data_IF_993763305679
#
_entry.id   IF_993763305679
#
_cell.length_a   1.000
_cell.length_b   1.000
_cell.length_c   1.000
_cell.angle_alpha   90.00
_cell.angle_beta   90.00
_cell.angle_gamma   90.00
#
_symmetry.space_group_name_H-M   'P 1'
#
loop_
_entity.id
_entity.type
_entity.pdbx_description
1 polymer ?
#
# COMPACT_ATOMS: atom_id res chain seq x y z
N UNK A 1 11.74 -36.02 57.38
CA UNK A 1 13.23 -36.79 57.02
C UNK A 1 12.79 -37.18 55.69
N UNK A 2 11.57 -37.56 55.06
CA UNK A 2 11.61 -38.00 53.67
C UNK A 2 11.40 -36.71 52.33
N UNK A 3 11.99 -35.74 52.86
CA UNK A 3 12.54 -34.70 52.01
C UNK A 3 13.49 -34.45 51.26
N UNK A 4 14.74 -35.86 51.39
CA UNK A 4 16.16 -35.59 51.17
C UNK A 4 15.83 -36.70 49.69
N UNK A 5 15.33 -37.78 49.85
CA UNK A 5 15.03 -38.46 48.30
C UNK A 5 14.59 -38.26 47.24
N UNK A 6 13.37 -37.27 47.53
CA UNK A 6 12.56 -36.22 46.54
C UNK A 6 13.56 -35.50 45.84
N UNK A 7 14.26 -34.48 46.64
CA UNK A 7 15.43 -33.62 46.00
C UNK A 7 16.57 -34.31 45.40
N UNK A 8 17.11 -35.74 45.59
CA UNK A 8 18.02 -35.99 45.30
C UNK A 8 17.51 -36.79 43.73
N UNK A 9 16.63 -37.53 43.56
CA UNK A 9 16.00 -37.77 42.42
C UNK A 9 15.98 -36.92 41.53
N UNK A 10 15.22 -35.58 41.89
CA UNK A 10 15.20 -34.47 41.31
C UNK A 10 16.52 -33.99 40.76
N UNK A 11 17.19 -34.19 41.39
CA UNK A 11 18.76 -33.44 40.82
C UNK A 11 19.54 -34.34 40.15
N UNK A 12 19.02 -35.92 40.49
CA UNK A 12 19.82 -36.44 39.53
C UNK A 12 18.98 -36.82 37.62
N UNK A 13 17.43 -36.57 37.96
CA UNK A 13 16.65 -36.59 36.78
C UNK A 13 17.09 -34.64 36.22
N UNK A 14 17.26 -34.09 36.25
CA UNK A 14 17.73 -32.99 35.77
C UNK A 14 18.42 -33.14 34.91
N UNK A 15 19.94 -33.31 35.28
CA UNK A 15 20.71 -33.06 33.67
C UNK A 15 19.86 -34.09 32.65
N UNK A 16 19.44 -35.10 33.06
CA UNK A 16 19.03 -36.18 31.78
C UNK A 16 17.92 -35.52 31.09
N UNK A 17 17.21 -34.64 31.48
CA UNK A 17 16.00 -33.85 30.52
C UNK A 17 16.13 -32.75 30.53
N UNK A 18 17.63 -31.85 30.72
CA UNK A 18 17.83 -30.77 30.94
C UNK A 18 16.81 -29.51 31.38
N UNK A 19 16.32 -29.89 32.81
CA UNK A 19 15.49 -29.17 33.70
C UNK A 19 16.10 -28.32 34.65
N UNK A 20 15.83 -27.77 35.38
CA UNK A 20 16.18 -27.01 36.33
C UNK A 20 15.61 -27.60 37.73
N UNK A 21 16.48 -28.13 38.71
CA UNK A 21 16.41 -28.39 39.90
C UNK A 21 16.08 -27.42 40.92
N UNK A 22 15.11 -27.19 41.70
CA UNK A 22 14.92 -26.01 42.96
C UNK A 22 14.65 -26.58 43.81
N UNK A 23 15.51 -26.77 44.77
CA UNK A 23 15.01 -28.10 45.81
C UNK A 23 14.81 -27.20 47.19
N UNK A 24 15.32 -25.70 46.97
CA UNK A 24 15.02 -24.72 48.34
C UNK A 24 13.56 -23.82 47.64
N UNK A 25 13.32 -23.99 46.46
CA UNK A 25 11.54 -23.45 46.62
C UNK A 25 11.64 -21.72 46.11
N UNK A 26 13.16 -21.69 45.98
CA UNK A 26 13.34 -20.13 45.66
C UNK A 26 12.99 -19.47 44.26
N UNK A 27 12.81 -18.19 44.10
CA UNK A 27 12.25 -17.45 43.34
C UNK A 27 13.18 -16.71 41.82
N UNK A 28 13.13 -18.16 41.05
CA UNK A 28 14.21 -18.05 40.14
C UNK A 28 13.65 -17.14 38.67
N UNK A 29 12.51 -16.63 38.26
CA UNK A 29 12.32 -16.07 37.34
C UNK A 29 12.13 -17.24 36.51
N UNK A 30 12.32 -18.42 36.45
CA UNK A 30 11.57 -19.41 35.41
C UNK A 30 10.38 -19.19 34.84
N UNK A 31 9.28 -18.69 35.49
CA UNK A 31 7.89 -18.29 35.21
C UNK A 31 8.10 -17.62 33.93
N UNK A 32 8.88 -16.46 33.45
CA UNK A 32 9.23 -15.63 32.56
C UNK A 32 9.75 -16.00 31.62
N UNK A 33 10.71 -17.22 31.71
CA UNK A 33 11.32 -17.72 30.94
C UNK A 33 10.68 -18.82 30.26
N UNK A 34 9.65 -19.36 30.75
CA UNK A 34 8.79 -20.51 30.08
C UNK A 34 7.90 -19.84 29.05
N UNK A 35 7.87 -18.37 29.64
CA UNK A 35 6.49 -18.11 29.06
C UNK A 35 6.89 -17.80 27.28
N UNK A 36 6.39 -18.26 26.34
CA UNK A 36 6.29 -18.55 25.15
C UNK A 36 5.90 -16.94 24.56
N UNK A 37 6.94 -16.05 23.50
CA UNK A 37 6.84 -14.99 23.41
C UNK A 37 5.40 -14.63 22.56
N UNK A 38 4.41 -13.44 22.62
CA UNK A 38 3.24 -13.29 21.93
C UNK A 38 3.92 -12.04 20.81
N UNK A 39 5.10 -11.38 20.81
CA UNK A 39 5.20 -10.27 20.29
C UNK A 39 4.16 -10.44 18.70
N UNK A 40 4.82 -11.37 17.41
CA UNK A 40 4.68 -11.68 16.46
C UNK A 40 2.98 -11.57 16.17
N UNK A 41 2.34 -12.38 16.99
CA UNK A 41 0.32 -11.94 17.20
C UNK A 41 0.33 -11.05 17.12
N UNK A 42 0.79 -10.27 17.91
CA UNK A 42 -0.04 -9.10 19.05
C UNK A 42 0.71 -7.99 17.63
N UNK A 43 1.71 -7.66 17.14
CA UNK A 43 1.86 -7.05 15.72
C UNK A 43 1.12 -7.52 14.68
N UNK A 44 0.67 -8.69 14.67
CA UNK A 44 -0.31 -8.92 13.20
C UNK A 44 -2.13 -8.34 14.14
N UNK A 45 -2.08 -8.16 14.74
CA UNK A 45 -4.07 -7.51 14.79
C UNK A 45 -4.44 -7.28 14.46
N UNK A 46 -3.96 -5.97 13.81
CA UNK A 46 -4.64 -5.42 12.62
C UNK A 46 -3.94 -6.49 11.37
N UNK A 47 -5.09 -6.62 10.58
CA UNK A 47 -4.34 -7.21 9.08
C UNK A 47 -3.55 -6.15 9.01
N UNK A 48 -2.34 -6.47 8.40
CA UNK A 48 -1.36 -5.54 7.16
C UNK A 48 -2.07 -5.60 6.24
N UNK A 49 -2.81 -4.46 5.62
CA UNK A 49 -2.73 -4.20 3.96
C UNK A 49 -1.90 -4.37 3.42
N UNK A 50 -0.78 -6.08 3.61
CA UNK A 50 0.31 -6.38 2.65
C UNK A 50 -0.73 -7.25 1.66
N UNK A 51 -0.04 -7.70 0.91
CA UNK A 51 -0.58 -8.33 -0.32
C UNK A 51 -1.05 -9.53 -0.01
N UNK A 52 -2.52 -10.14 0.03
CA UNK A 52 -2.44 -9.85 -1.17
C UNK A 52 -3.84 -8.73 -1.43
N UNK A 53 -3.75 -7.39 -0.32
CA UNK A 53 -4.11 -6.75 -0.54
C UNK A 53 -3.75 -5.28 -0.55
N UNK A 54 -2.67 -5.16 -1.43
CA UNK A 54 -1.95 -3.73 -1.41
C UNK A 54 -2.52 -2.48 -1.93
N UNK A 55 -2.66 -1.66 -1.00
CA UNK A 55 -3.13 -0.15 -1.51
C UNK A 55 -2.75 0.48 -3.03
N UNK A 56 -3.82 0.95 -3.62
CA UNK A 56 -3.34 1.14 -5.05
C UNK A 56 -2.23 1.59 -5.18
N UNK A 57 -1.75 2.68 -4.45
CA UNK A 57 -0.46 3.61 -4.52
C UNK A 57 1.02 2.49 -4.98
N UNK A 58 1.07 1.40 -4.01
CA UNK A 58 2.21 0.67 -4.12
C UNK A 58 2.19 0.00 -5.25
N UNK A 59 0.98 -0.46 -5.51
CA UNK A 59 0.63 -1.18 -7.23
C UNK A 59 1.15 -0.45 -8.53
N UNK A 60 0.95 0.82 -8.45
CA UNK A 60 0.99 1.98 -9.20
C UNK A 60 2.53 2.37 -9.19
N UNK A 61 3.08 2.05 -8.07
CA UNK A 61 4.83 1.92 -8.13
C UNK A 61 5.49 1.10 -8.88
N UNK A 62 4.61 -0.29 -8.82
CA UNK A 62 5.40 -1.32 -9.29
C UNK A 62 5.10 -1.55 -10.64
N UNK A 63 3.98 -1.19 -11.01
CA UNK A 63 3.36 -1.47 -12.47
C UNK A 63 2.57 -0.12 -13.20
N UNK A 64 3.88 0.45 -13.40
CA UNK A 64 3.56 2.28 -14.33
C UNK A 64 3.18 2.43 -15.13
N UNK A 65 2.75 0.81 -15.99
CA UNK A 65 1.78 0.82 -17.05
C UNK A 65 0.25 -0.35 -17.09
N UNK A 66 -0.71 0.44 -16.46
CA UNK A 66 -2.11 -0.58 -17.00
C UNK A 66 -2.39 -0.39 -18.46
N UNK A 67 -2.62 -1.28 -19.09
CA UNK A 67 -2.86 -1.54 -20.51
C UNK A 67 -4.26 -1.25 -20.90
N UNK A 68 -5.19 -1.57 -19.54
CA UNK A 68 -6.90 -1.06 -19.31
C UNK A 68 -7.06 0.08 -18.51
N UNK A 69 -5.89 1.17 -18.69
CA UNK A 69 -6.40 2.59 -17.61
C UNK A 69 -6.99 3.47 -18.95
N UNK A 70 -8.12 3.91 -18.84
CA UNK A 70 -9.07 4.59 -19.33
C UNK A 70 -9.98 3.40 -20.69
N UNK A 71 -9.71 2.24 -20.46
CA UNK A 71 -11.13 1.61 -21.10
C UNK A 71 -12.18 0.82 -20.40
N UNK A 72 -12.96 1.61 -21.15
CA UNK A 72 -14.39 1.88 -20.70
C UNK A 72 -15.48 0.41 -20.71
N UNK A 73 -14.69 -0.96 -20.76
CA UNK A 73 -14.63 -2.09 -20.89
C UNK A 73 -15.66 -2.08 -22.62
N UNK A 74 -15.36 -1.06 -23.20
CA UNK A 74 -16.49 -1.13 -25.04
C UNK A 74 -15.18 -2.04 -25.78
N UNK A 75 -15.98 -2.39 -26.55
CA UNK A 75 -14.71 -2.88 -27.66
C UNK A 75 -14.35 -1.95 -28.64
N UNK A 76 -13.26 -2.05 -28.78
CA UNK A 76 -12.59 -0.64 -29.52
C UNK A 76 -13.08 -0.91 -31.21
N UNK A 77 -13.08 0.35 -31.53
CA UNK A 77 -14.13 0.26 -33.02
C UNK A 77 -13.47 -0.26 -33.88
N UNK A 78 -13.54 -0.94 -34.72
CA UNK A 78 -13.02 -1.36 -36.21
C UNK A 78 -13.09 -0.04 -36.73
N UNK A 79 -14.06 0.21 -37.33
CA UNK A 79 -14.27 1.70 -37.94
C UNK A 79 -14.10 3.09 -37.15
N UNK A 80 -13.13 3.86 -37.75
CA UNK A 80 -12.96 5.31 -37.34
C UNK A 80 -13.67 5.70 -38.17
N UNK A 81 -14.55 6.66 -37.26
CA UNK A 81 -15.68 8.07 -37.93
C UNK A 81 -15.11 9.25 -37.38
N UNK A 82 -15.83 10.38 -38.78
CA UNK A 82 -15.83 11.80 -38.37
C UNK A 82 -15.96 12.36 -36.90
N UNK A 83 -16.11 12.52 -36.53
CA UNK A 83 -16.92 13.27 -35.17
C UNK A 83 -18.40 13.79 -35.54
N UNK A 84 -18.45 14.45 -36.96
CA UNK A 84 -19.57 15.57 -37.37
C UNK A 84 -20.63 14.71 -38.46
N UNK A 85 -20.29 14.10 -39.32
CA UNK A 85 -20.21 13.71 -40.69
C UNK A 85 -20.52 11.93 -40.68
N UNK A 86 -20.03 11.22 -40.14
CA UNK A 86 -20.34 9.87 -39.54
C UNK A 86 -19.81 9.13 -40.63
N UNK A 87 -18.92 10.07 -41.74
CA UNK A 87 -17.71 8.99 -42.27
C UNK A 87 -16.81 8.06 -42.26
N UNK A 88 -16.41 7.25 -42.48
CA UNK A 88 -15.28 6.33 -42.14
C UNK A 88 -14.38 6.51 -42.75
N UNK A 89 -13.15 7.28 -41.90
CA UNK A 89 -11.96 7.16 -42.19
C UNK A 89 -11.45 6.22 -42.45
N UNK A 90 -11.33 5.42 -41.37
CA UNK A 90 -10.47 3.87 -41.62
C UNK A 90 -11.44 2.71 -41.67
N UNK A 91 -11.31 1.54 -42.04
CA UNK A 91 -11.87 0.57 -42.16
C UNK A 91 -10.40 -0.89 -41.52
N UNK A 92 -11.05 -1.26 -40.33
CA UNK A 92 -10.04 -2.28 -40.00
C UNK A 92 -8.72 -1.72 -39.90
N UNK A 93 -9.24 -1.32 -38.70
CA UNK A 93 -7.71 -0.18 -37.70
C UNK A 93 -7.28 -1.51 -37.03
N UNK A 94 -6.45 -1.75 -37.70
CA UNK A 94 -5.43 -2.44 -36.58
C UNK A 94 -4.40 -1.55 -36.03
N UNK A 95 -4.92 -1.46 -34.86
CA UNK A 95 -4.09 -0.64 -33.85
C UNK A 95 -2.71 -1.14 -33.12
N UNK A 96 -1.74 -0.54 -33.95
CA UNK A 96 -0.44 -1.42 -33.35
C UNK A 96 0.10 -0.21 -32.55
N UNK A 97 0.10 -1.61 -31.69
CA UNK A 97 0.55 -1.00 -30.15
C UNK A 97 -0.52 -1.45 -28.79
N UNK A 98 -0.98 -2.27 -29.12
CA UNK A 98 -1.36 -3.67 -28.23
C UNK A 98 -0.43 -4.24 -27.04
N UNK A 99 0.05 -3.41 -26.13
CA UNK A 99 1.15 -3.90 -25.25
C UNK A 99 2.64 -3.81 -25.45
N UNK A 100 3.28 -2.84 -26.64
CA UNK A 100 4.80 -2.47 -26.82
C UNK A 100 5.10 -1.75 -26.31
N UNK A 101 6.16 -1.83 -25.06
CA UNK A 101 6.85 -1.02 -24.65
C UNK A 101 8.09 -0.20 -25.78
N UNK A 102 7.90 0.83 -25.41
CA UNK A 102 9.19 1.79 -26.15
C UNK A 102 10.29 1.23 -25.37
N UNK A 103 11.61 1.52 -25.99
CA UNK A 103 12.89 0.90 -24.89
C UNK A 103 13.71 1.85 -24.73
N UNK A 104 14.57 1.73 -23.55
CA UNK A 104 14.80 2.67 -22.93
C UNK A 104 15.78 3.86 -23.70
N UNK A 105 16.33 3.20 -25.10
CA UNK A 105 16.70 3.86 -25.84
C UNK A 105 16.34 5.52 -26.63
N UNK A 106 15.27 4.98 -26.12
CA UNK A 106 14.41 6.35 -27.13
C UNK A 106 13.76 7.65 -26.19
N UNK A 107 14.34 7.44 -24.47
CA UNK A 107 14.21 8.45 -23.74
C UNK A 107 14.98 9.52 -23.52
N UNK A 108 14.29 10.58 -24.37
CA UNK A 108 15.47 11.90 -24.20
C UNK A 108 15.43 12.68 -23.15
N UNK A 109 17.05 12.99 -23.30
CA UNK A 109 17.23 13.51 -21.77
C UNK A 109 17.08 14.91 -21.35
N UNK A 110 15.81 14.95 -21.06
CA UNK A 110 14.69 16.52 -20.70
C UNK A 110 15.11 16.44 -19.05
N UNK A 111 15.75 16.60 -18.83
CA UNK A 111 15.80 16.62 -17.25
C UNK A 111 15.47 17.28 -16.60
N UNK A 112 14.99 16.33 -15.13
CA UNK A 112 13.75 17.08 -13.93
C UNK A 112 13.03 18.32 -14.06
N UNK A 113 12.30 17.72 -14.94
CA UNK A 113 10.89 18.58 -15.05
C UNK A 113 10.04 17.15 -14.11
N UNK A 114 9.43 18.28 -13.34
CA UNK A 114 7.84 17.26 -12.70
C UNK A 114 7.08 16.61 -13.74
N UNK A 115 7.24 15.70 -14.12
CA UNK A 115 6.23 14.70 -14.98
C UNK A 115 4.84 14.85 -14.43
N UNK A 116 4.15 16.09 -15.40
CA UNK A 116 3.36 16.37 -14.64
C UNK A 116 1.81 15.17 -15.17
N UNK A 117 1.34 14.75 -14.17
CA UNK A 117 0.46 13.08 -14.52
C UNK A 117 -0.20 13.55 -15.10
N UNK A 118 -0.17 12.74 -16.61
CA UNK A 118 -0.44 13.01 -18.04
C UNK A 118 -1.80 11.59 -17.88
N UNK A 119 -3.21 12.18 -17.65
CA UNK A 119 -4.18 10.90 -17.65
C UNK A 119 -4.17 9.74 -19.08
N UNK A 120 -4.35 9.03 -18.27
CA UNK A 120 -3.63 7.80 -19.50
C UNK A 120 -2.56 6.83 -19.97
N UNK A 121 -1.56 7.39 -18.76
CA UNK A 121 -0.89 6.82 -18.44
C UNK A 121 -0.73 5.54 -18.07
N UNK A 122 -1.38 4.44 -17.86
CA UNK A 122 -1.13 3.40 -17.29
C UNK A 122 -1.69 3.12 -15.73
N UNK A 123 -2.08 4.84 -14.99
CA UNK A 123 -2.44 4.01 -13.21
C UNK A 123 -3.89 3.58 -13.11
N UNK A 124 -3.74 2.44 -12.10
CA UNK A 124 -4.96 2.44 -11.57
C UNK A 124 -5.53 3.46 -10.70
N UNK A 125 -6.87 3.99 -11.21
CA UNK A 125 -7.60 4.92 -10.45
C UNK A 125 -7.98 4.51 -9.00
N UNK A 126 -8.08 5.25 -8.31
CA UNK A 126 -8.78 4.92 -6.89
C UNK A 126 -10.33 5.53 -6.89
N UNK A 127 -11.23 5.03 -7.20
CA UNK A 127 -12.20 5.99 -7.01
C UNK A 127 -13.20 6.48 -5.64
N UNK A 128 -12.55 6.30 -4.75
CA UNK A 128 -13.13 7.10 -3.44
C UNK A 128 -12.07 8.55 -3.51
N UNK A 129 -10.30 8.37 -4.09
CA UNK A 129 -9.91 9.69 -4.23
C UNK A 129 -10.14 10.28 -5.29
N UNK A 130 -10.97 9.76 -6.51
CA UNK A 130 -11.55 10.54 -7.21
C UNK A 130 -12.72 11.67 -6.91
N UNK A 131 -13.46 10.81 -6.36
CA UNK A 131 -14.68 11.60 -5.39
C UNK A 131 -13.94 13.06 -4.70
N UNK A 132 -12.97 12.15 -4.29
CA UNK A 132 -12.19 13.29 -3.12
C UNK A 132 -11.90 14.68 -3.64
N UNK A 133 -10.61 14.62 -5.02
CA UNK A 133 -10.60 15.22 -5.61
C UNK A 133 -11.64 16.01 -6.68
N UNK A 134 -12.83 15.62 -6.67
CA UNK A 134 -14.04 16.80 -7.44
C UNK A 134 -14.38 17.57 -6.69
N UNK A 135 -14.46 16.59 -5.30
CA UNK A 135 -15.25 17.27 -4.29
C UNK A 135 -14.61 18.90 -4.10
N UNK A 136 -13.00 18.57 -3.67
CA UNK A 136 -12.15 19.62 -3.27
C UNK A 136 -12.55 20.57 -3.95
N UNK A 137 -12.50 20.10 -5.73
CA UNK A 137 -12.37 20.91 -6.68
C UNK A 137 -13.50 22.05 -6.54
N UNK A 138 -15.10 21.32 -6.40
CA UNK A 138 -15.88 21.94 -6.55
C UNK A 138 -15.64 23.34 -5.33
N UNK A 139 -15.44 22.75 -4.14
CA UNK A 139 -15.34 23.61 -2.80
C UNK A 139 -14.26 24.94 -3.19
N UNK A 140 -13.22 24.15 -3.64
CA UNK A 140 -12.23 25.72 -3.95
C UNK A 140 -12.91 26.14 -5.09
N UNK A 141 -13.51 26.21 -6.19
CA UNK A 141 -14.58 26.79 -6.56
C UNK A 141 -15.39 27.78 -6.22
N UNK A 142 -16.39 27.56 -5.26
CA UNK A 142 -17.17 27.68 -4.36
C UNK A 142 -16.30 28.73 -3.05
N UNK A 143 -14.86 29.21 -3.40
CA UNK A 143 -14.36 30.33 -2.31
C UNK A 143 -14.05 29.32 -0.98
N UNK A 144 -14.86 28.11 -0.89
CA UNK A 144 -14.89 27.06 0.31
C UNK A 144 -13.75 26.28 0.90
N UNK A 145 -12.86 26.14 -0.62
CA UNK A 145 -11.84 25.32 0.10
C UNK A 145 -11.05 25.54 1.22
N UNK A 146 -10.19 24.11 1.65
CA UNK A 146 -9.42 24.22 2.84
C UNK A 146 -8.13 25.25 2.05
N UNK A 147 -7.70 26.17 3.15
CA UNK A 147 -6.67 26.79 3.47
C UNK A 147 -5.35 26.69 3.28
N UNK A 148 -4.40 27.04 2.63
CA UNK A 148 -3.27 26.75 2.53
C UNK A 148 -2.65 26.96 3.99
N UNK A 149 -1.51 25.87 4.56
CA UNK A 149 -0.80 25.23 5.43
C UNK A 149 -0.30 26.70 5.99
N UNK A 150 -0.26 27.53 7.38
CA UNK A 150 -0.37 28.63 7.98
C UNK A 150 -0.54 29.51 7.18
N UNK A 151 -2.03 29.58 6.34
CA UNK A 151 -2.87 30.40 6.10
C UNK A 151 -4.07 30.56 6.75
N UNK A 152 -4.59 29.68 7.87
CA UNK A 152 -5.63 29.51 8.53
C UNK A 152 -6.31 30.85 9.22
N UNK A 153 -7.37 31.54 9.75
CA UNK A 153 -8.03 31.95 10.63
C UNK A 153 -6.94 32.94 11.30
N UNK A 154 -6.65 31.98 12.40
CA UNK A 154 -5.73 32.30 13.46
C UNK A 154 -4.15 33.32 13.20
N UNK A 155 -3.74 32.45 11.86
CA UNK A 155 -2.61 33.67 11.45
C UNK A 155 -3.01 34.69 10.49
N UNK A 156 -3.88 35.14 10.31
CA UNK A 156 -4.03 36.70 9.99
C UNK A 156 -4.69 37.12 10.92
N UNK A 157 -5.30 36.91 12.15
CA UNK A 157 -5.85 37.37 13.36
C UNK A 157 -4.37 38.16 13.99
N UNK A 158 -3.30 37.67 14.31
CA UNK A 158 -2.09 37.90 14.67
C UNK A 158 -1.46 39.15 14.06
N UNK A 159 -1.82 39.41 12.78
CA UNK A 159 -1.31 40.98 12.20
C UNK A 159 -2.10 41.95 12.49
N UNK A 160 -2.92 41.60 13.06
CA UNK A 160 -3.79 42.96 13.85
C UNK A 160 -3.16 43.23 14.97
#
# INVERSE_FOLDING_TARGET
>A
MASNLHNLLSSLRSPIFHTLSNPTSARMGTKYLRRRLRGPSVASYYPQLTNPFPKIQHLNKTHPSNPFAGWDGAKLPETLTTPNSGRVIKENVQWKNEGAMLRDSELVDDGFTEVGRKKGLGWLAEGKEVRRAEKVRLRKAAGKGPPKKGQGRRSQMKKK
#
